data_IF_979230774871
#
_entry.id   IF_979230774871
#
_cell.length_a   1.000
_cell.length_b   1.000
_cell.length_c   1.000
_cell.angle_alpha   90.00
_cell.angle_beta   90.00
_cell.angle_gamma   90.00
#
_symmetry.space_group_name_H-M   'P 1'
#
loop_
_entity.id
_entity.type
_entity.pdbx_description
1 polymer ?
#
# COMPACT_ATOMS: atom_id res chain seq x y z
N UNK A 1 -17.23 17.72 -0.31
CA UNK A 1 -17.31 16.11 -0.10
C UNK A 1 -17.65 15.86 1.58
N UNK A 2 -17.94 15.17 2.19
CA UNK A 2 -18.49 14.89 3.19
C UNK A 2 -17.51 14.54 4.29
N UNK A 3 -16.38 14.62 4.23
CA UNK A 3 -15.45 14.05 5.49
C UNK A 3 -15.84 13.27 6.51
N UNK A 4 -16.90 13.76 7.56
CA UNK A 4 -17.53 13.17 8.23
C UNK A 4 -18.14 11.34 8.15
N UNK A 5 -18.31 11.25 6.55
CA UNK A 5 -19.41 10.01 6.10
C UNK A 5 -18.00 9.04 5.76
N UNK A 6 -17.57 9.35 5.39
CA UNK A 6 -16.22 9.08 4.42
C UNK A 6 -15.62 8.13 5.87
N UNK A 7 -15.33 9.19 6.95
CA UNK A 7 -14.59 8.45 8.09
C UNK A 7 -15.84 7.45 9.17
N UNK A 8 -16.89 7.41 8.79
CA UNK A 8 -18.18 6.25 9.44
C UNK A 8 -17.90 4.96 8.33
N UNK A 9 -17.86 5.38 7.34
CA UNK A 9 -17.29 4.08 6.20
C UNK A 9 -16.15 3.60 6.19
N UNK A 10 -15.30 4.45 6.74
CA UNK A 10 -13.58 3.39 6.72
C UNK A 10 -14.00 2.93 8.09
N UNK A 11 -14.46 3.43 9.40
CA UNK A 11 -14.72 2.66 10.92
C UNK A 11 -15.43 1.54 11.10
N UNK A 12 -16.58 1.58 9.99
CA UNK A 12 -17.67 0.76 9.23
C UNK A 12 -16.37 -0.79 9.05
N UNK A 13 -16.30 -0.59 8.48
CA UNK A 13 -15.04 -1.42 7.36
C UNK A 13 -13.60 -2.10 8.59
N UNK A 14 -13.27 -1.08 9.70
CA UNK A 14 -12.19 -1.36 10.60
C UNK A 14 -13.25 -2.19 11.33
N UNK A 15 -14.23 -1.91 11.76
CA UNK A 15 -14.55 -2.39 13.01
C UNK A 15 -15.27 -4.33 12.14
N UNK A 16 -14.76 -4.40 11.10
CA UNK A 16 -15.36 -5.82 10.50
C UNK A 16 -13.80 -6.66 10.42
N UNK A 17 -12.61 -5.73 10.25
CA UNK A 17 -11.88 -6.01 10.03
C UNK A 17 -11.08 -6.99 11.64
N UNK A 18 -11.09 -8.18 11.22
CA UNK A 18 -10.15 -9.07 11.75
C UNK A 18 -9.19 -10.01 11.45
N UNK A 19 -8.44 -9.84 12.95
CA UNK A 19 -7.06 -10.46 12.68
C UNK A 19 -7.16 -11.58 12.81
N UNK A 20 -5.91 -11.89 12.00
CA UNK A 20 -6.05 -14.22 12.63
C UNK A 20 -6.11 -14.36 13.71
N UNK A 21 -6.46 -15.75 13.90
CA UNK A 21 -6.13 -16.18 15.28
C UNK A 21 -5.06 -16.59 15.23
N UNK A 22 -4.19 -16.57 16.92
CA UNK A 22 -2.89 -17.24 17.11
C UNK A 22 -2.76 -18.53 17.27
N UNK A 23 -1.69 -18.58 16.06
CA UNK A 23 -1.32 -20.54 16.09
C UNK A 23 -0.13 -20.80 16.76
N UNK A 24 -0.77 -21.75 17.14
CA UNK A 24 1.50 -22.85 17.91
C UNK A 24 2.24 -22.49 16.60
N UNK A 25 3.29 -22.81 17.12
CA UNK A 25 4.28 -23.04 15.65
C UNK A 25 4.22 -24.53 14.98
N UNK A 26 3.48 -25.58 15.58
CA UNK A 26 3.48 -26.75 14.65
C UNK A 26 2.17 -25.93 13.62
N UNK A 27 0.67 -25.83 14.12
CA UNK A 27 -0.18 -25.16 13.63
C UNK A 27 0.47 -24.08 12.36
N UNK A 28 0.94 -23.24 12.72
CA UNK A 28 1.39 -22.60 11.51
C UNK A 28 2.30 -23.00 10.40
N UNK A 29 3.16 -24.19 11.18
CA UNK A 29 3.88 -25.31 9.87
C UNK A 29 3.21 -26.15 8.99
N UNK A 30 2.35 -26.77 9.69
CA UNK A 30 1.15 -27.29 9.06
C UNK A 30 0.08 -26.68 8.16
N UNK A 31 0.09 -25.56 8.23
CA UNK A 31 -0.52 -24.44 7.45
C UNK A 31 0.34 -24.05 5.79
N UNK A 32 1.29 -23.48 6.31
CA UNK A 32 2.05 -23.31 5.74
C UNK A 32 2.79 -23.95 4.63
N UNK A 33 3.19 -25.53 5.06
CA UNK A 33 2.88 -26.71 4.03
C UNK A 33 1.76 -27.44 3.63
N UNK A 34 0.75 -26.93 4.06
CA UNK A 34 -0.54 -27.21 3.18
C UNK A 34 -0.74 -25.79 2.07
N UNK A 35 -0.44 -24.47 2.33
CA UNK A 35 -0.51 -23.44 1.55
C UNK A 35 0.95 -23.71 -0.16
N UNK A 36 2.07 -24.10 0.80
CA UNK A 36 3.17 -24.96 -0.66
C UNK A 36 2.59 -25.96 -1.68
N UNK A 37 1.91 -27.07 -1.08
CA UNK A 37 1.09 -27.56 -2.03
C UNK A 37 -0.05 -27.72 -2.29
N UNK A 38 -0.74 -26.42 -2.14
CA UNK A 38 -2.06 -25.88 -2.93
C UNK A 38 -1.42 -24.92 -3.69
N UNK A 39 -0.50 -24.37 -3.53
CA UNK A 39 0.44 -23.30 -4.35
C UNK A 39 0.31 -24.28 -5.98
N UNK A 40 1.29 -25.51 -5.97
CA UNK A 40 1.79 -26.22 -6.65
C UNK A 40 -0.03 -26.53 -7.65
N UNK A 41 -0.72 -27.03 -6.67
CA UNK A 41 -1.46 -27.65 -7.60
C UNK A 41 -2.76 -26.90 -8.27
N UNK A 42 -3.10 -25.48 -7.54
CA UNK A 42 -3.15 -24.62 -8.44
C UNK A 42 -2.59 -23.54 -9.92
N UNK A 43 -1.57 -23.99 -9.69
CA UNK A 43 -0.22 -23.30 -10.97
C UNK A 43 -0.42 -21.89 -10.73
N UNK A 44 -0.04 -21.43 -9.11
CA UNK A 44 -0.61 -20.43 -8.60
C UNK A 44 0.79 -19.86 -7.71
N UNK A 45 0.95 -18.78 -7.93
CA UNK A 45 2.69 -17.57 -7.36
C UNK A 45 2.08 -17.12 -6.64
N UNK A 46 2.73 -16.78 -5.05
CA UNK A 46 2.35 -16.14 -4.12
C UNK A 46 2.78 -14.98 -3.94
N UNK A 47 2.23 -13.72 -3.96
CA UNK A 47 2.42 -11.92 -4.35
C UNK A 47 2.66 -11.53 -3.29
N UNK A 48 3.17 -10.98 -2.58
CA UNK A 48 3.02 -10.50 -1.16
C UNK A 48 3.01 -8.78 -0.81
N UNK A 49 2.39 -8.30 -0.52
CA UNK A 49 2.88 -6.88 0.14
C UNK A 49 4.12 -6.68 1.15
N UNK A 50 5.07 -5.82 1.41
CA UNK A 50 5.98 -5.75 2.57
C UNK A 50 5.24 -5.20 3.86
N UNK A 51 3.76 -5.06 3.79
CA UNK A 51 2.98 -5.20 4.96
C UNK A 51 2.47 -6.46 5.80
N UNK A 52 2.34 -6.82 4.89
CA UNK A 52 1.91 -8.98 4.96
C UNK A 52 2.69 -9.18 6.52
N UNK A 53 2.44 -10.05 7.00
CA UNK A 53 2.94 -10.56 8.32
C UNK A 53 4.52 -11.32 7.98
N UNK A 54 5.25 -11.42 8.58
CA UNK A 54 6.67 -12.15 8.32
C UNK A 54 6.23 -13.48 7.67
N UNK A 55 5.20 -14.17 8.69
CA UNK A 55 5.27 -15.72 8.33
C UNK A 55 4.74 -15.52 6.32
N UNK A 56 3.74 -14.71 6.04
CA UNK A 56 3.53 -14.73 4.70
C UNK A 56 4.62 -14.03 3.48
N UNK A 57 5.30 -13.19 3.98
CA UNK A 57 6.83 -12.68 3.52
C UNK A 57 7.68 -14.19 3.15
N UNK A 58 7.64 -14.79 4.67
CA UNK A 58 8.69 -15.75 4.43
C UNK A 58 8.06 -16.68 2.89
N UNK A 59 6.84 -17.29 3.23
CA UNK A 59 6.09 -18.24 2.05
C UNK A 59 6.19 -17.73 1.33
N UNK A 60 6.34 -16.21 0.50
CA UNK A 60 6.10 -15.79 -0.51
C UNK A 60 7.94 -16.13 -1.06
N UNK A 61 9.22 -15.99 -0.33
CA UNK A 61 10.01 -16.18 -1.15
C UNK A 61 10.35 -17.59 -0.97
N UNK A 62 10.19 -18.72 -0.32
CA UNK A 62 9.74 -19.94 -0.04
C UNK A 62 9.18 -20.98 -1.65
N UNK A 63 8.68 -20.43 -1.78
CA UNK A 63 7.36 -20.81 -2.72
C UNK A 63 8.07 -20.10 -4.22
N UNK A 64 9.17 -19.33 -4.94
CA UNK A 64 9.37 -18.29 -5.66
C UNK A 64 8.75 -17.44 -6.24
N UNK A 65 7.79 -17.02 -4.81
CA UNK A 65 6.98 -15.90 -5.03
C UNK A 65 7.44 -14.61 -4.84
N UNK A 66 6.88 -13.25 -4.77
CA UNK A 66 7.52 -12.02 -4.94
C UNK A 66 7.23 -11.36 -3.40
N UNK A 67 7.62 -10.03 -2.97
CA UNK A 67 7.64 -9.16 -2.17
C UNK A 67 8.06 -7.98 -2.32
N UNK A 68 6.90 -7.50 -2.57
CA UNK A 68 7.36 -5.46 -3.03
C UNK A 68 6.46 -4.90 -2.65
N UNK A 69 6.58 -3.56 -3.29
CA UNK A 69 5.47 -2.23 -3.10
C UNK A 69 4.34 -2.87 -4.52
N UNK A 70 3.31 -1.75 -4.39
CA UNK A 70 2.33 -1.59 -5.27
C UNK A 70 2.72 -1.94 -6.50
N UNK A 71 3.84 -1.23 -7.29
CA UNK A 71 4.67 -1.28 -8.42
C UNK A 71 4.64 -2.37 -8.71
N UNK A 72 5.77 -2.86 -8.29
CA UNK A 72 6.60 -4.16 -8.11
C UNK A 72 5.79 -5.62 -7.99
N UNK A 73 4.78 -5.35 -7.46
CA UNK A 73 3.97 -6.68 -7.20
C UNK A 73 2.69 -6.33 -8.56
N UNK A 74 2.40 -5.39 -9.41
CA UNK A 74 1.54 -5.23 -10.34
C UNK A 74 3.18 -5.76 -11.53
N UNK A 75 4.17 -5.12 -11.52
CA UNK A 75 4.77 -5.77 -12.68
C UNK A 75 5.16 -7.18 -12.71
N UNK A 76 5.11 -7.64 -11.47
CA UNK A 76 6.09 -8.99 -11.55
C UNK A 76 4.86 -10.17 -11.87
N UNK A 77 3.28 -9.53 -11.04
CA UNK A 77 2.33 -10.51 -11.52
C UNK A 77 1.94 -10.43 -12.70
N UNK A 78 1.96 -9.06 -13.52
CA UNK A 78 1.73 -9.21 -14.94
C UNK A 78 2.21 -9.87 -16.01
N UNK A 79 4.54 -10.31 -15.52
CA UNK A 79 4.50 -10.66 -16.33
C UNK A 79 5.25 -12.57 -15.77
N UNK A 80 4.75 -12.94 -15.11
CA UNK A 80 4.91 -13.82 -14.47
C UNK A 80 3.79 -15.35 -15.12
N UNK A 81 4.69 -16.26 -15.77
CA UNK A 81 3.86 -17.15 -16.26
C UNK A 81 3.15 -18.22 -15.89
N UNK A 82 2.86 -17.75 -14.15
CA UNK A 82 1.50 -18.59 -13.20
C UNK A 82 0.16 -18.02 -13.83
N UNK A 83 -0.51 -19.34 -14.06
CA UNK A 83 -2.07 -18.87 -14.38
C UNK A 83 -2.55 -18.90 -13.42
N UNK A 84 -2.71 -18.80 -12.26
CA UNK A 84 -2.97 -18.22 -11.05
C UNK A 84 -2.34 -17.44 -10.16
N UNK A 85 -2.61 -16.43 -9.80
CA UNK A 85 -1.85 -15.21 -8.83
C UNK A 85 -2.80 -15.03 -7.26
N UNK A 86 -2.11 -15.36 -6.35
CA UNK A 86 -2.54 -15.09 -4.93
C UNK A 86 -1.99 -13.53 -4.69
N UNK A 87 -2.62 -12.63 -4.52
CA UNK A 87 -2.26 -11.57 -3.83
C UNK A 87 -2.64 -11.52 -2.56
N UNK A 88 -1.47 -11.42 -1.68
CA UNK A 88 -1.82 -11.41 -0.12
C UNK A 88 -1.34 -9.97 0.06
N UNK A 89 -2.24 -8.53 0.25
CA UNK A 89 -2.17 -7.44 0.09
C UNK A 89 -3.67 -7.03 0.38
N UNK A 90 -4.03 -6.06 -0.07
CA UNK A 90 -5.52 -5.49 0.19
C UNK A 90 -6.04 -5.08 -1.44
N UNK A 91 -7.57 -5.29 -1.37
CA UNK A 91 -8.54 -5.48 -2.65
C UNK A 91 -8.52 -4.72 -3.65
N UNK A 92 -7.45 -3.46 -3.79
CA UNK A 92 -7.05 -2.75 -5.30
C UNK A 92 -5.56 -3.20 -5.71
N UNK A 93 -4.65 -3.90 -5.15
CA UNK A 93 -4.14 -4.74 -5.52
C UNK A 93 -4.10 -5.50 -6.28
N UNK A 94 -5.29 -6.93 -5.73
CA UNK A 94 -5.80 -7.44 -6.66
C UNK A 94 -6.81 -7.33 -7.43
N UNK A 95 -6.89 -5.84 -7.61
CA UNK A 95 -8.28 -5.45 -8.61
C UNK A 95 -6.82 -5.30 -9.99
N UNK A 96 -5.95 -4.25 -9.38
CA UNK A 96 -4.64 -4.18 -10.03
C UNK A 96 -4.12 -5.25 -10.68
N UNK A 97 -3.71 -6.70 -10.49
CA UNK A 97 -3.20 -7.53 -10.58
C UNK A 97 -4.41 -7.69 -11.76
N UNK A 98 -5.44 -8.19 -11.85
CA UNK A 98 -6.81 -8.46 -12.54
C UNK A 98 -7.11 -7.45 -13.58
N UNK A 99 -6.78 -6.32 -14.07
CA UNK A 99 -6.49 -5.26 -14.94
C UNK A 99 -5.21 -5.79 -15.92
N UNK A 100 -4.15 -5.68 -15.03
CA UNK A 100 -2.57 -6.03 -15.71
C UNK A 100 -2.73 -7.46 -16.21
N UNK A 101 -3.66 -8.71 -15.77
CA UNK A 101 -3.44 -9.91 -16.32
C UNK A 101 -5.23 -10.72 -15.95
N UNK A 102 -5.75 -10.18 -17.34
CA UNK A 102 -7.04 -10.30 -17.46
C UNK A 102 -7.75 -11.58 -17.26
N UNK A 103 -6.66 -12.40 -17.91
CA UNK A 103 -6.55 -13.94 -18.17
C UNK A 103 -6.09 -15.17 -17.50
N UNK A 104 -5.53 -14.04 -16.38
CA UNK A 104 -5.43 -15.20 -15.24
C UNK A 104 -6.30 -14.75 -14.29
N UNK A 105 -6.22 -16.43 -13.57
CA UNK A 105 -7.13 -16.18 -11.98
C UNK A 105 -6.14 -15.20 -10.43
N UNK A 106 -7.32 -14.36 -10.41
CA UNK A 106 -6.63 -13.95 -9.56
C UNK A 106 -7.01 -13.86 -7.96
N UNK A 107 -6.45 -14.69 -7.18
CA UNK A 107 -7.16 -14.74 -5.56
C UNK A 107 -6.45 -13.69 -4.36
N UNK A 108 -7.30 -13.64 -3.47
CA UNK A 108 -6.63 -13.17 -2.36
C UNK A 108 -6.80 -13.92 -1.07
N UNK A 109 -6.30 -13.73 -0.22
CA UNK A 109 -6.62 -14.74 1.19
C UNK A 109 -8.33 -14.05 1.98
N UNK A 110 -7.99 -12.89 1.64
CA UNK A 110 -9.57 -12.29 1.43
C UNK A 110 -9.84 -11.06 1.23
N UNK A 111 -11.51 -10.84 -0.05
CA UNK A 111 -11.66 -9.68 -0.29
C UNK A 111 -11.89 -8.47 0.68
N UNK A 112 -12.33 -8.72 2.25
CA UNK A 112 -12.91 -7.38 3.31
C UNK A 112 -11.43 -6.97 3.50
N UNK A 113 -9.94 -7.36 2.83
CA UNK A 113 -8.77 -6.61 3.36
C UNK A 113 -9.05 -6.14 2.06
N UNK A 114 -9.24 -4.40 2.65
CA UNK A 114 -9.61 -3.22 1.73
C UNK A 114 -8.52 -1.75 2.35
N UNK A 115 -8.76 -0.81 2.13
CA UNK A 115 -8.16 0.24 2.29
C UNK A 115 -8.46 1.32 2.55
N UNK A 116 -8.18 2.25 3.77
CA UNK A 116 -8.93 3.85 4.19
C UNK A 116 -9.36 4.60 2.70
N UNK A 117 -7.94 4.82 2.09
CA UNK A 117 -8.04 5.06 0.72
C UNK A 117 -8.51 5.00 -0.25
N UNK A 118 -9.14 3.86 -0.27
CA UNK A 118 -9.77 3.27 -1.36
C UNK A 118 -11.22 3.31 -0.98
N UNK A 119 -11.60 3.41 0.05
CA UNK A 119 -12.97 3.51 1.17
C UNK A 119 -13.20 5.06 1.00
N UNK A 120 -12.66 5.87 1.18
CA UNK A 120 -12.58 7.29 1.43
C UNK A 120 -12.65 7.69 0.06
N UNK A 121 -13.00 7.35 -1.28
CA UNK A 121 -12.44 7.85 -2.92
C UNK A 121 -13.62 6.55 -3.27
N UNK A 122 -14.93 6.77 -2.80
CA UNK A 122 -15.88 6.81 -3.30
C UNK A 122 -16.13 6.87 -5.23
N UNK A 123 -16.22 6.18 -6.07
CA UNK A 123 -16.21 6.17 -7.10
C UNK A 123 -17.42 7.22 -8.07
N UNK A 124 -18.29 6.99 -7.62
CA UNK A 124 -19.29 7.78 -7.90
C UNK A 124 -19.27 9.32 -7.27
N UNK A 125 -18.94 9.58 -6.53
CA UNK A 125 -18.45 10.81 -5.94
C UNK A 125 -17.02 11.59 -6.65
N UNK A 126 -16.17 10.69 -6.91
CA UNK A 126 -14.61 11.08 -7.41
C UNK A 126 -15.52 11.22 -8.85
N UNK A 127 -16.23 10.52 -9.42
CA UNK A 127 -16.58 10.80 -11.00
C UNK A 127 -17.29 12.13 -11.20
N UNK A 128 -17.94 12.95 -10.26
CA UNK A 128 -18.86 14.02 -10.24
C UNK A 128 -17.50 14.74 -10.03
N UNK A 129 -17.00 14.86 -9.14
CA UNK A 129 -15.85 15.65 -8.38
C UNK A 129 -14.84 15.98 -9.71
N UNK A 130 -14.26 14.95 -10.69
CA UNK A 130 -13.29 15.18 -11.65
C UNK A 130 -14.83 15.73 -12.95
N UNK A 131 -15.68 15.57 -12.96
CA UNK A 131 -16.82 16.39 -14.22
C UNK A 131 -16.86 18.11 -13.39
N UNK A 132 -16.77 18.24 -12.28
CA UNK A 132 -16.82 19.80 -11.63
C UNK A 132 -15.59 20.00 -12.36
N UNK A 133 -14.58 19.65 -12.93
CA UNK A 133 -13.18 20.19 -12.88
C UNK A 133 -12.39 19.44 -14.29
N UNK A 134 -13.44 19.96 -15.40
CA UNK A 134 -12.96 19.48 -16.57
C UNK A 134 -11.65 19.42 -17.17
N UNK A 135 -11.26 20.90 -16.62
CA UNK A 135 -9.75 21.14 -17.58
C UNK A 135 -8.51 20.51 -16.59
N UNK A 136 -9.16 19.61 -15.73
CA UNK A 136 -7.73 19.34 -14.50
C UNK A 136 -7.65 17.65 -15.01
N UNK A 137 -6.12 17.54 -15.62
CA UNK A 137 -5.28 15.88 -15.51
C UNK A 137 -5.58 15.31 -14.67
N UNK A 138 -6.80 13.94 -14.36
CA UNK A 138 -6.71 13.28 -13.06
C UNK A 138 -5.38 12.05 -12.99
N UNK A 139 -4.74 12.79 -11.78
CA UNK A 139 -3.94 11.91 -11.41
C UNK A 139 -4.09 11.09 -10.15
N UNK A 140 -4.64 9.79 -10.14
CA UNK A 140 -5.20 8.87 -8.83
C UNK A 140 -3.71 8.27 -8.38
N UNK A 141 -3.76 7.67 -7.15
CA UNK A 141 -2.64 7.17 -6.64
C UNK A 141 -3.17 5.42 -6.34
N UNK A 142 -2.01 4.80 -6.69
CA UNK A 142 -2.73 3.02 -7.03
C UNK A 142 -3.55 2.82 -5.98
N UNK A 143 -3.81 3.32 -4.74
CA UNK A 143 -4.35 2.73 -3.32
C UNK A 143 -5.88 3.32 -3.81
N UNK A 144 -7.04 2.95 -4.72
CA UNK A 144 -7.91 3.59 -5.27
C UNK A 144 -8.62 2.31 -6.09
N UNK A 145 -10.03 2.13 -5.82
CA UNK A 145 -10.36 1.09 -6.93
C UNK A 145 -10.44 1.01 -8.09
N UNK A 146 -10.63 -0.32 -9.01
CA UNK A 146 -10.63 -0.34 -10.55
C UNK A 146 -11.45 1.01 -10.89
N UNK A 147 -12.89 1.40 -10.33
CA UNK A 147 -13.34 2.21 -10.84
C UNK A 147 -12.80 3.63 -10.84
N UNK A 148 -12.34 4.21 -9.88
CA UNK A 148 -11.91 4.84 -10.01
C UNK A 148 -10.09 5.02 -10.64
N UNK A 149 -9.98 4.02 -10.89
CA UNK A 149 -8.36 4.33 -11.90
C UNK A 149 -9.17 4.07 -13.52
N UNK A 150 -10.87 3.37 -13.67
CA UNK A 150 -11.04 4.18 -15.22
C UNK A 150 -11.51 5.38 -15.33
N UNK A 151 -11.52 5.88 -14.23
CA UNK A 151 -12.11 7.50 -14.25
C UNK A 151 -10.82 8.62 -14.64
N UNK A 152 -9.67 7.77 -14.37
CA UNK A 152 -8.31 8.73 -14.17
C UNK A 152 -7.64 8.72 -15.78
N UNK A 153 -6.54 9.91 -15.67
CA UNK A 153 -5.57 9.81 -17.00
C UNK A 153 -4.54 9.13 -16.49
N UNK A 154 -3.95 9.19 -15.21
CA UNK A 154 -3.03 8.27 -14.20
C UNK A 154 -3.17 8.15 -13.60
N UNK A 155 -2.23 6.80 -13.54
CA UNK A 155 -2.32 6.20 -12.26
C UNK A 155 -1.01 6.17 -11.56
N UNK A 156 -0.70 6.10 -10.38
CA UNK A 156 0.84 6.29 -9.75
C UNK A 156 1.12 5.68 -8.90
N UNK A 157 2.16 5.28 -8.39
CA UNK A 157 2.51 4.60 -7.07
C UNK A 157 3.16 5.75 -6.43
N UNK A 158 3.58 5.70 -4.86
CA UNK A 158 4.44 6.80 -4.02
C UNK A 158 5.82 6.78 -4.48
N UNK A 159 6.21 5.44 -5.49
CA UNK A 159 7.51 5.28 -6.10
C UNK A 159 7.80 6.08 -7.59
N UNK A 160 6.78 6.80 -7.58
CA UNK A 160 6.92 7.82 -9.16
C UNK A 160 6.04 8.79 -9.20
N UNK A 161 5.43 9.24 -7.76
CA UNK A 161 4.31 10.47 -7.89
C UNK A 161 4.77 11.85 -8.23
N UNK A 162 6.18 11.93 -7.76
CA UNK A 162 7.05 13.23 -7.46
C UNK A 162 7.65 13.52 -9.41
N UNK A 163 7.89 11.85 -9.70
CA UNK A 163 8.28 12.40 -11.31
C UNK A 163 7.29 12.27 -12.25
N UNK A 164 6.30 11.76 -12.41
CA UNK A 164 4.70 12.20 -12.81
C UNK A 164 4.38 13.51 -12.73
N UNK A 165 4.00 13.99 -11.56
CA UNK A 165 3.80 15.30 -11.34
C UNK A 165 4.49 16.52 -11.73
N UNK A 166 5.99 16.14 -11.52
CA UNK A 166 6.86 17.30 -11.87
C UNK A 166 6.76 17.00 -13.70
N UNK A 167 6.66 16.12 -13.99
CA UNK A 167 6.38 16.00 -15.50
C UNK A 167 4.86 16.73 -16.34
N UNK A 168 4.27 16.85 -15.88
CA UNK A 168 2.80 17.12 -15.92
C UNK A 168 2.67 18.64 -15.96
N UNK A 169 3.51 19.21 -14.33
CA UNK A 169 3.40 20.03 -14.12
C UNK A 169 4.64 20.75 -15.47
N UNK A 170 5.54 20.34 -15.68
CA UNK A 170 6.72 21.05 -16.66
C UNK A 170 6.01 21.08 -17.81
N UNK A 171 4.42 20.59 -18.42
CA UNK A 171 4.13 21.02 -19.36
C UNK A 171 2.94 22.26 -18.98
N UNK A 172 2.78 22.62 -18.00
CA UNK A 172 1.83 23.59 -17.27
C UNK A 172 0.22 22.76 -17.35
N UNK A 173 0.08 21.77 -17.07
CA UNK A 173 -1.22 20.82 -16.70
C UNK A 173 -1.43 21.16 -15.31
N UNK A 174 -2.90 21.55 -14.90
CA UNK A 174 -3.73 21.55 -13.74
C UNK A 174 -3.86 20.04 -13.40
N UNK A 175 -3.73 19.85 -12.05
CA UNK A 175 -3.75 18.25 -11.64
C UNK A 175 -4.92 18.16 -10.51
N UNK A 176 -5.63 17.15 -10.81
CA UNK A 176 -6.69 16.66 -9.47
C UNK A 176 -5.73 15.73 -9.46
N UNK A 177 -5.59 15.53 -8.15
CA UNK A 177 -4.75 14.15 -7.40
C UNK A 177 -5.49 13.85 -6.04
N UNK A 178 -6.07 12.23 -5.96
CA UNK A 178 -6.66 11.54 -5.55
C UNK A 178 -6.21 10.07 -5.44
N UNK A 179 -6.32 9.84 -3.73
CA UNK A 179 -7.25 9.68 -2.63
C UNK A 179 -6.31 10.88 -1.31
N UNK A 180 -4.98 10.44 -1.43
CA UNK A 180 -4.38 11.07 -0.35
C UNK A 180 -3.59 12.32 -0.59
N UNK A 181 -4.24 13.08 0.88
CA UNK A 181 -4.35 14.59 0.87
C UNK A 181 -2.81 15.09 1.00
N UNK A 182 -1.93 13.90 1.84
CA UNK A 182 -0.69 13.98 2.69
C UNK A 182 0.09 14.05 1.62
N UNK A 183 -0.08 12.51 0.59
CA UNK A 183 0.89 12.63 -0.12
C UNK A 183 0.91 13.76 -1.56
N UNK A 184 -0.60 14.41 -1.77
CA UNK A 184 -0.83 15.35 -2.29
C UNK A 184 0.31 16.38 -2.20
N UNK A 185 0.15 17.07 -0.62
CA UNK A 185 0.67 18.33 -0.29
C UNK A 185 2.11 18.27 -0.26
N UNK A 186 2.61 16.74 0.03
CA UNK A 186 4.29 16.39 0.10
C UNK A 186 4.45 16.63 -1.59
N UNK A 187 3.72 16.25 -2.37
CA UNK A 187 4.12 16.17 -3.94
C UNK A 187 4.08 18.09 -4.37
N UNK A 188 3.02 19.09 -3.59
CA UNK A 188 2.75 20.50 -3.86
C UNK A 188 3.92 20.69 -3.15
N UNK A 189 4.66 20.26 -2.46
CA UNK A 189 5.70 20.88 -1.78
C UNK A 189 7.16 20.76 -2.36
N UNK A 190 7.40 19.38 -2.87
CA UNK A 190 8.28 18.89 -3.37
C UNK A 190 8.68 19.33 -4.95
N UNK A 191 7.50 19.73 -5.36
CA UNK A 191 7.23 19.76 -7.31
C UNK A 191 6.62 21.67 -7.55
N UNK A 192 6.45 22.18 -6.87
CA UNK A 192 5.77 23.76 -6.93
C UNK A 192 4.82 23.17 -7.56
N UNK A 193 3.86 22.29 -8.03
CA UNK A 193 2.68 22.28 -8.63
C UNK A 193 1.52 22.58 -7.73
N UNK A 194 0.29 23.11 -8.05
CA UNK A 194 -0.51 23.66 -7.55
C UNK A 194 -1.71 22.60 -8.09
N UNK A 195 -1.97 21.91 -7.68
CA UNK A 195 -3.02 20.57 -7.50
C UNK A 195 -4.42 21.03 -6.62
N UNK A 196 -5.38 20.32 -7.36
CA UNK A 196 -6.74 20.14 -6.56
C UNK A 196 -6.74 18.75 -5.61
N UNK A 197 -6.85 18.97 -4.36
CA UNK A 197 -6.81 17.62 -3.32
C UNK A 197 -7.94 16.95 -3.30
N UNK A 198 -8.26 15.35 -3.17
CA UNK A 198 -9.29 14.77 -2.51
C UNK A 198 -8.56 14.87 -1.17
N UNK A 199 -9.97 14.56 -0.44
CA UNK A 199 -9.71 14.88 1.44
C UNK A 199 -9.28 13.82 1.75
N UNK A 200 -8.49 12.52 1.46
CA UNK A 200 -8.72 11.32 2.21
C UNK A 200 -7.34 11.54 2.81
N UNK A 201 -7.18 10.15 3.77
CA UNK A 201 -6.15 9.98 4.22
C UNK A 201 -5.87 8.17 4.86
N UNK A 202 -4.16 7.69 4.52
CA UNK A 202 -4.23 6.67 5.25
C UNK A 202 -4.25 6.74 7.09
N UNK A 203 -5.16 5.65 7.28
CA UNK A 203 -5.75 5.53 8.71
C UNK A 203 -4.12 5.20 9.31
N UNK A 204 -3.39 4.73 9.01
CA UNK A 204 -2.16 4.18 9.46
C UNK A 204 -0.95 5.48 9.68
N UNK A 205 -1.03 6.48 8.67
CA UNK A 205 -0.18 7.13 8.59
C UNK A 205 -0.44 8.41 9.05
N UNK A 206 -1.56 8.76 9.14
CA UNK A 206 -2.07 9.95 9.64
C UNK A 206 -1.94 10.14 11.32
N UNK A 207 -1.82 8.69 11.73
CA UNK A 207 -1.88 8.59 13.74
C UNK A 207 -0.39 9.17 14.20
N UNK A 208 0.76 8.86 13.38
CA UNK A 208 2.02 9.60 13.58
C UNK A 208 2.08 10.79 14.26
N UNK A 209 2.46 11.34 15.11
CA UNK A 209 2.93 12.61 15.39
C UNK A 209 4.49 12.64 15.53
N UNK A 210 4.56 13.91 15.16
CA UNK A 210 6.10 14.77 15.10
C UNK A 210 6.27 14.86 16.18
N UNK A 211 5.98 15.00 17.84
CA UNK A 211 6.28 15.36 18.80
C UNK A 211 6.98 14.00 19.40
N UNK A 212 6.74 12.92 19.58
CA UNK A 212 6.58 11.21 19.82
C UNK A 212 8.45 10.62 18.89
N UNK A 213 8.00 11.16 17.75
CA UNK A 213 9.30 10.80 17.04
C UNK A 213 10.31 12.09 17.35
N UNK A 214 9.89 13.28 18.05
CA UNK A 214 11.41 13.84 18.08
C UNK A 214 11.37 13.51 20.00
N UNK A 215 10.61 13.07 20.38
CA UNK A 215 11.22 12.50 21.93
C UNK A 215 11.93 11.41 21.82
N UNK A 216 11.63 10.06 20.80
CA UNK A 216 12.13 9.40 20.42
C UNK A 216 13.95 9.79 19.95
N UNK A 217 13.81 11.04 19.36
CA UNK A 217 15.53 11.33 19.14
C UNK A 217 16.01 11.75 20.03
N UNK A 218 15.60 12.74 21.09
CA UNK A 218 16.45 12.45 22.28
C UNK A 218 16.74 11.63 23.31
N UNK A 219 15.87 10.54 23.23
CA UNK A 219 16.23 8.93 23.52
C UNK A 219 17.14 8.29 22.86
N UNK A 220 17.20 8.59 21.96
CA UNK A 220 18.46 8.06 20.71
C UNK A 220 19.27 9.17 19.71
N UNK A 221 19.77 10.05 19.71
CA UNK A 221 19.86 11.29 19.02
C UNK A 221 20.88 10.85 17.94
N UNK A 222 21.77 9.87 17.74
CA UNK A 222 22.06 9.21 16.75
C UNK A 222 21.08 8.78 15.55
N UNK A 223 19.63 8.18 16.05
CA UNK A 223 18.89 7.97 15.09
C UNK A 223 18.37 8.41 13.80
N UNK A 224 18.30 7.90 12.39
CA UNK A 224 17.76 8.59 11.48
C UNK A 224 16.54 8.41 11.07
N UNK A 225 15.59 9.17 10.68
CA UNK A 225 13.91 9.14 10.61
C UNK A 225 13.37 9.21 9.67
N UNK A 226 12.98 8.10 9.10
CA UNK A 226 12.15 7.39 8.01
C UNK A 226 10.86 7.35 8.02
N UNK A 227 10.02 8.09 6.93
CA UNK A 227 8.62 8.47 6.87
C UNK A 227 8.35 8.32 5.68
N UNK A 228 6.75 7.73 5.66
CA UNK A 228 6.20 7.76 4.29
C UNK A 228 5.94 8.85 4.25
N UNK A 229 5.55 9.29 2.62
CA UNK A 229 5.17 10.27 2.47
C UNK A 229 3.41 11.15 2.81
N UNK A 230 2.72 9.89 2.64
CA UNK A 230 1.56 9.42 3.27
C UNK A 230 1.06 9.84 4.77
N UNK A 231 2.21 10.47 5.64
CA UNK A 231 2.30 10.95 7.13
C UNK A 231 1.84 12.65 6.79
N UNK A 232 1.24 13.05 8.04
CA UNK A 232 0.83 14.35 8.17
C UNK A 232 2.66 15.27 7.91
N UNK A 233 2.53 16.42 7.15
CA UNK A 233 3.49 17.55 6.75
C UNK A 233 4.31 17.48 8.09
N UNK A 234 4.06 17.76 9.08
CA UNK A 234 4.48 18.04 10.45
C UNK A 234 5.54 16.49 10.83
N UNK A 235 5.22 15.33 10.34
CA UNK A 235 5.89 14.28 10.51
C UNK A 235 6.91 13.62 10.16
N UNK A 236 6.59 14.65 8.17
CA UNK A 236 7.55 13.88 7.12
C UNK A 236 8.78 15.46 7.67
N UNK A 237 8.70 16.90 8.01
CA UNK A 237 9.41 17.62 8.35
C UNK A 237 10.47 17.21 9.32
N UNK A 238 10.27 16.03 9.88
CA UNK A 238 11.07 15.66 10.94
C UNK A 238 12.34 14.45 10.37
N UNK A 239 11.68 13.87 9.10
CA UNK A 239 12.31 13.19 8.59
C UNK A 239 13.69 13.07 8.24
N UNK A 240 14.65 12.28 8.31
CA UNK A 240 15.81 12.39 7.29
C UNK A 240 16.01 11.77 6.33
N UNK A 241 14.39 10.87 5.69
CA UNK A 241 14.44 10.79 4.39
C UNK A 241 13.18 10.15 4.93
N UNK A 242 12.60 10.74 3.58
CA UNK A 242 10.97 10.47 2.85
C UNK A 242 11.03 10.04 1.73
N UNK A 243 9.70 8.42 1.82
CA UNK A 243 9.73 7.73 0.67
C UNK A 243 8.91 6.75 0.71
N UNK A 244 8.55 5.99 -0.78
CA UNK A 244 7.69 4.76 -0.58
C UNK A 244 8.33 4.04 0.19
N UNK A 245 7.75 2.70 0.12
CA UNK A 245 8.30 1.54 1.37
C UNK A 245 9.24 1.33 0.56
N UNK A 246 9.51 0.56 -0.62
CA UNK A 246 11.01 0.13 -1.48
C UNK A 246 11.73 1.54 -1.60
N UNK A 247 11.91 2.64 -1.34
CA UNK A 247 12.68 3.88 -0.71
C UNK A 247 13.31 3.72 0.16
N UNK A 248 11.91 3.65 1.42
CA UNK A 248 12.71 3.59 2.99
C UNK A 248 13.86 2.28 2.99
N UNK A 249 13.44 1.14 2.66
CA UNK A 249 14.16 0.17 2.30
C UNK A 249 15.43 0.28 2.27
N UNK A 250 15.61 0.71 0.66
CA UNK A 250 16.79 1.13 0.27
C UNK A 250 17.81 2.03 1.65
N UNK A 251 17.12 3.37 2.04
CA UNK A 251 17.74 4.52 2.29
C UNK A 251 17.83 3.57 4.01
N UNK A 252 17.51 2.34 4.59
CA UNK A 252 17.72 1.63 5.61
C UNK A 252 19.24 1.14 5.32
N UNK A 253 19.35 0.98 4.23
CA UNK A 253 20.63 0.07 3.52
C UNK A 253 21.94 0.81 3.64
N UNK A 254 21.38 2.29 2.78
CA UNK A 254 22.61 2.92 2.49
C UNK A 254 22.91 4.09 4.02
N UNK A 255 21.46 4.38 4.56
CA UNK A 255 21.93 5.27 5.86
C UNK A 255 23.29 5.15 6.81
N UNK A 256 24.06 5.09 6.98
CA UNK A 256 24.92 5.01 8.03
C UNK A 256 24.66 4.57 9.54
N UNK A 257 23.58 5.40 10.18
CA UNK A 257 22.96 5.34 11.27
C UNK A 257 22.66 3.51 12.05
N UNK A 258 23.43 3.28 13.02
CA UNK A 258 23.15 2.33 13.23
C UNK A 258 21.42 1.72 14.24
N UNK A 259 21.01 2.68 14.47
CA UNK A 259 19.32 3.14 14.59
C UNK A 259 18.55 4.06 13.83
N UNK A 260 17.28 3.63 13.45
CA UNK A 260 16.29 4.05 12.60
C UNK A 260 15.43 3.75 13.18
N UNK A 261 14.47 5.12 13.13
CA UNK A 261 13.01 5.03 13.50
C UNK A 261 12.45 5.40 12.18
N UNK A 262 11.10 4.69 12.06
CA UNK A 262 10.76 4.22 11.24
C UNK A 262 8.85 4.39 11.09
N UNK A 263 8.37 5.94 10.17
CA UNK A 263 7.27 5.94 10.59
C UNK A 263 6.25 5.02 9.60
N UNK A 264 6.34 3.83 9.07
CA UNK A 264 4.88 3.56 7.87
C UNK A 264 4.44 2.27 8.77
N UNK A 265 4.07 1.59 7.83
CA UNK A 265 3.64 -0.11 8.02
C UNK A 265 4.61 -0.95 9.24
N UNK A 266 4.33 -1.48 10.19
CA UNK A 266 5.36 -2.33 11.11
C UNK A 266 6.00 -3.72 9.95
N UNK A 267 4.82 -4.34 9.23
CA UNK A 267 5.51 -5.45 8.44
C UNK A 267 6.51 -5.45 7.61
N UNK A 268 7.39 -3.51 7.61
CA UNK A 268 8.16 -3.44 6.44
C UNK A 268 9.55 -4.24 7.27
N UNK A 269 8.86 -3.85 8.57
CA UNK A 269 10.34 -4.21 9.77
C UNK A 269 10.85 -5.81 9.24
N UNK A 270 10.25 -6.45 8.68
CA UNK A 270 11.05 -7.99 8.33
C UNK A 270 11.66 -8.14 7.02
N UNK A 271 12.06 -7.12 6.08
CA UNK A 271 12.77 -6.60 5.00
C UNK A 271 13.66 -6.25 5.18
N UNK A 272 13.60 -4.88 6.53
CA UNK A 272 14.61 -4.28 7.01
C UNK A 272 16.07 -5.03 7.97
N UNK A 273 15.24 -5.88 8.78
CA UNK A 273 16.23 -6.55 9.26
C UNK A 273 16.48 -7.52 9.04
N UNK A 274 16.00 -8.09 7.61
CA UNK A 274 17.01 -9.20 6.96
C UNK A 274 17.80 -8.38 6.00
N UNK A 275 17.84 -7.09 5.53
CA UNK A 275 18.83 -6.88 4.89
C UNK A 275 20.00 -5.67 5.90
N UNK A 276 19.74 -5.76 6.48
CA UNK A 276 20.44 -5.03 7.76
C UNK A 276 20.43 -5.29 9.20
N UNK A 277 20.77 -6.48 9.68
CA UNK A 277 21.02 -7.42 10.37
C UNK A 277 21.67 -6.60 12.00
N UNK A 278 22.50 -5.97 11.52
CA UNK A 278 23.03 -5.10 12.46
C UNK A 278 22.41 -4.19 12.99
N UNK A 279 21.47 -3.31 12.19
CA UNK A 279 20.85 -2.18 12.61
C UNK A 279 19.52 -2.63 13.56
N UNK A 280 19.08 -1.64 14.31
CA UNK A 280 17.77 -1.30 14.95
C UNK A 280 16.70 -0.61 14.61
N UNK A 281 16.03 -0.95 14.35
CA UNK A 281 14.37 -0.40 13.85
C UNK A 281 13.86 0.10 15.24
N UNK A 282 12.98 1.12 15.43
CA UNK A 282 12.42 1.76 16.33
C UNK A 282 10.76 2.32 15.42
N UNK A 283 9.92 1.32 15.89
CA UNK A 283 8.60 2.14 15.28
C UNK A 283 8.58 3.63 16.03
N UNK A 284 8.16 4.22 14.91
CA UNK A 284 8.03 5.35 14.91
C UNK A 284 6.37 5.77 16.18
N UNK A 285 5.85 6.54 16.92
CA UNK A 285 4.92 6.52 18.29
C UNK A 285 3.98 7.20 17.07
N UNK A 286 2.88 6.57 17.15
CA UNK A 286 1.40 6.54 16.77
C UNK A 286 0.55 6.94 17.95
N UNK A 287 -0.30 8.35 17.38
CA UNK A 287 -1.44 9.08 18.65
C UNK A 287 -2.44 8.37 19.25
N UNK A 288 -3.21 8.00 20.77
CA UNK A 288 -3.83 7.22 21.19
C UNK A 288 -4.11 8.24 22.26
N UNK A 289 -5.69 8.05 22.05
CA UNK A 289 -6.50 8.78 23.43
C UNK A 289 -6.48 8.19 24.91
N UNK A 290 -5.69 9.36 25.93
CA UNK A 290 -4.91 8.76 26.95
C UNK A 290 -3.25 8.64 26.86
N UNK A 291 -3.07 8.25 28.36
CA UNK A 291 -1.60 8.34 29.32
C UNK A 291 -0.96 6.41 28.56
N UNK A 292 -1.36 6.19 27.77
CA UNK A 292 -0.96 4.58 27.33
C UNK A 292 -1.13 4.80 25.30
N UNK A 293 0.62 4.88 25.44
CA UNK A 293 1.13 4.83 23.92
C UNK A 293 0.63 3.36 23.22
N UNK A 294 0.02 3.26 22.46
CA UNK A 294 -0.15 2.61 21.16
C UNK A 294 0.62 2.70 20.00
N UNK A 295 1.99 1.96 19.90
CA UNK A 295 2.79 2.18 19.11
C UNK A 295 1.92 0.63 18.18
N UNK A 296 0.76 1.29 17.51
CA UNK A 296 0.29 0.25 16.04
C UNK A 296 0.42 0.82 14.81
N UNK A 297 1.35 1.29 14.66
CA UNK A 297 1.58 1.68 13.06
C UNK A 297 1.51 0.11 12.47
N UNK A 298 0.28 -0.25 11.87
CA UNK A 298 -0.19 -1.76 11.99
C UNK A 298 -1.32 -1.44 11.13
N UNK A 299 -1.28 -1.62 9.71
CA UNK A 299 -2.87 -1.60 9.06
C UNK A 299 -3.53 -2.52 9.13
N UNK A 300 -4.62 -2.80 9.85
CA UNK A 300 -5.38 -3.66 10.48
C UNK A 300 -6.02 -4.87 8.83
N UNK A 301 -6.16 -4.60 7.72
CA UNK A 301 -6.60 -5.30 6.96
C UNK A 301 -5.45 -5.56 6.28
N UNK A 302 -4.19 -4.95 6.15
CA UNK A 302 -2.91 -6.28 5.87
C UNK A 302 -2.93 -7.62 7.29
N UNK A 303 -3.27 -6.86 8.27
CA UNK A 303 -3.48 -8.15 9.35
C UNK A 303 -4.23 -8.92 8.52
N UNK A 304 -5.25 -9.06 7.57
CA UNK A 304 -6.46 -10.05 7.78
C UNK A 304 -5.87 -11.05 6.78
N UNK A 305 -4.32 -10.93 5.88
CA UNK A 305 -3.52 -12.03 4.86
C UNK A 305 -3.03 -12.53 5.48
N UNK A 306 -3.47 -13.93 5.74
CA UNK A 306 -3.26 -15.20 6.61
C UNK A 306 -2.98 -16.60 6.35
N UNK A 307 -2.51 -17.61 7.06
CA UNK A 307 -2.55 -18.76 5.88
C UNK A 307 -3.68 -19.70 6.19
N UNK A 308 -4.45 -19.34 6.79
CA UNK A 308 -5.69 -20.26 7.16
C UNK A 308 -6.59 -19.68 5.94
N UNK A 309 -6.36 -18.18 5.85
CA UNK A 309 -7.32 -17.67 4.78
C UNK A 309 -7.04 -17.76 3.52
N UNK A 310 -5.51 -18.06 3.51
CA UNK A 310 -4.44 -18.10 2.04
C UNK A 310 -5.59 -19.11 1.37
N UNK A 311 -5.62 -20.57 2.68
CA UNK A 311 -5.33 -22.00 2.07
C UNK A 311 -6.77 -22.60 1.86
N UNK A 312 -7.78 -21.37 2.70
CA UNK A 312 -9.37 -21.95 2.15
C UNK A 312 -9.67 -21.47 0.48
N UNK A 313 -8.87 -19.96 0.92
CA UNK A 313 -8.87 -19.22 -0.94
C UNK A 313 -8.83 -20.22 -1.81
N UNK A 314 -7.33 -20.88 -1.89
CA UNK A 314 -7.05 -21.42 -3.18
C UNK A 314 -7.88 -22.54 -2.99
N UNK A 315 -8.13 -23.51 -2.16
CA UNK A 315 -8.53 -24.82 -2.10
C UNK A 315 -10.44 -24.84 -2.58
N UNK A 316 -10.96 -23.71 -2.11
CA UNK A 316 -12.70 -23.42 -2.26
C UNK A 316 -12.48 -22.76 -3.81
N UNK A 317 -11.48 -21.85 -3.87
CA UNK A 317 -11.60 -21.10 -4.69
C UNK A 317 -12.34 -19.61 -4.28
N UNK A 318 -12.78 -19.24 -3.21
CA UNK A 318 -13.41 -18.37 -2.24
C UNK A 318 -12.20 -17.20 -2.37
N UNK A 319 -12.95 -15.68 -2.53
CA UNK A 319 -12.37 -14.75 -2.64
C UNK A 319 -11.20 -14.37 -3.54
N UNK A 320 -12.12 -14.90 -4.97
CA UNK A 320 -11.50 -14.23 -6.40
C UNK A 320 -11.86 -13.18 -6.66
N UNK A 321 -10.98 -12.15 -7.23
CA UNK A 321 -11.22 -10.67 -7.74
C UNK A 321 -11.70 -10.63 -8.93
N UNK A 322 -12.82 -9.95 -9.39
CA UNK A 322 -13.59 -9.91 -10.76
C UNK A 322 -14.09 -9.07 -10.64
N UNK A 323 -13.29 -8.54 -12.09
CA UNK A 323 -13.64 -6.81 -12.55
C UNK A 323 -14.50 -7.17 -14.18
N UNK A 324 -15.01 -6.25 -14.66
CA UNK A 324 -15.68 -6.41 -15.81
C UNK A 324 -14.80 -6.16 -17.17
N UNK A 325 -14.76 -7.03 -18.38
CA UNK A 325 -14.17 -6.45 -19.51
C UNK A 325 -14.34 -5.14 -19.61
N UNK A 326 -15.43 -4.27 -19.64
CA UNK A 326 -15.15 -2.52 -20.05
C UNK A 326 -14.54 -1.87 -19.04
N UNK A 327 -14.53 -2.28 -17.41
CA UNK A 327 -13.73 -1.45 -16.79
C UNK A 327 -12.34 -2.12 -16.61
N UNK A 328 -11.88 -3.08 -16.82
CA UNK A 328 -10.47 -3.56 -17.26
C UNK A 328 -10.25 -2.58 -18.20
N UNK A 329 -10.38 -2.68 -19.50
CA UNK A 329 -10.10 -2.31 -20.81
C UNK A 329 -9.91 -0.20 -20.52
N UNK A 330 -10.88 0.62 -19.41
CA UNK A 330 -10.54 1.44 -19.19
C UNK A 330 -9.62 1.32 -17.95
N UNK A 331 -9.52 0.89 -17.00
CA UNK A 331 -8.46 1.46 -15.80
C UNK A 331 -6.92 0.85 -17.01
N UNK A 332 -6.85 -0.31 -17.80
CA UNK A 332 -5.89 -0.55 -18.16
C UNK A 332 -5.17 0.65 -18.51
N UNK A 333 -5.80 1.50 -19.52
CA UNK A 333 -4.60 2.82 -20.47
C UNK A 333 -4.32 3.37 -19.08
N UNK A 334 -4.14 4.15 -17.74
CA UNK A 334 -3.44 4.62 -17.30
C UNK A 334 -2.56 3.71 -16.25
N UNK A 335 -2.94 2.44 -15.96
CA UNK A 335 -2.10 1.64 -15.44
C UNK A 335 -1.02 1.44 -16.09
N UNK A 336 -1.01 1.44 -17.40
CA UNK A 336 0.08 1.29 -18.63
C UNK A 336 0.64 2.10 -19.08
N UNK A 337 0.13 3.71 -18.82
CA UNK A 337 1.03 4.73 -18.77
C UNK A 337 2.07 5.11 -17.43
N UNK A 338 1.34 4.49 -15.86
CA UNK A 338 2.22 4.00 -14.88
C UNK A 338 3.43 3.35 -14.95
N UNK A 339 3.23 2.12 -16.39
CA UNK A 339 4.30 0.74 -15.63
C UNK A 339 5.10 0.98 -17.05
N UNK A 340 4.23 1.76 -18.33
CA UNK A 340 5.76 2.32 -19.17
C UNK A 340 6.57 4.30 -18.77
N UNK A 341 6.07 4.67 -18.07
CA UNK A 341 6.68 5.82 -17.15
C UNK A 341 8.18 5.32 -16.83
N UNK A 342 9.48 5.88 -17.67
CA UNK A 342 10.75 5.82 -17.33
C UNK A 342 11.12 5.92 -16.36
N UNK A 343 12.17 4.93 -15.10
CA UNK A 343 12.51 5.41 -14.48
C UNK A 343 13.68 5.97 -14.45
N UNK A 344 13.35 7.17 -14.45
CA UNK A 344 14.82 8.41 -14.95
C UNK A 344 15.49 7.99 -13.57
#
# INVERSE_FOLDING_TARGET
>A
MNSVYDQLLVREHLSRATPSANLSEVEEDALREQVKQLLVEHKAVLIAHYYTSPVIQALAEETGGFIGDSLEMARFGARHSAQTLVVAGVRFMGETAKILSPEKRVLMPTLEATCSLDIGCDADEFSQFCDEHPDHTVVVYANTSAAVKARADWVVTSSIALQVVSHLHEQGKKILWAPDKHLGDYICRQTGAEMLLWDGACIVHEEFKAKGILDLKKIHPTAAVLVHPESPASVVDVADVTGSTSQLLKAAGELPNDTLIVATDRGIFYKMQQQNPNKRFLEAPTGGQGATCRSCAHCPWMAMNSLERMARSLREGSDEIKVTPELIQKALVPLQKMLDFPKK
#
